data_IF_068009209817
#
_entry.id   IF_068009209817
#
_cell.length_a   1.000
_cell.length_b   1.000
_cell.length_c   1.000
_cell.angle_alpha   90.00
_cell.angle_beta   90.00
_cell.angle_gamma   90.00
#
_symmetry.space_group_name_H-M   'P 1'
#
loop_
_entity.id
_entity.type
_entity.pdbx_description
1 polymer ?
#
# COMPACT_ATOMS: atom_id res chain seq x y z
N UNK A 1 7.55 15.28 -23.92
CA UNK A 1 6.64 15.35 -22.61
C UNK A 1 6.04 14.52 -22.15
N UNK A 2 6.75 13.40 -21.33
CA UNK A 2 5.47 11.97 -20.67
C UNK A 2 5.84 10.63 -21.36
N UNK A 3 6.93 10.07 -21.72
CA UNK A 3 6.36 8.89 -21.31
C UNK A 3 6.21 7.92 -20.13
N UNK A 4 5.24 8.47 -19.15
CA UNK A 4 4.34 8.09 -18.23
C UNK A 4 3.84 6.24 -19.45
N UNK A 5 4.85 5.99 -19.88
CA UNK A 5 4.55 4.52 -20.54
C UNK A 5 3.06 4.05 -19.96
N UNK A 6 2.38 3.55 -20.83
CA UNK A 6 1.32 2.61 -20.65
C UNK A 6 1.96 1.89 -19.98
N UNK A 7 1.96 1.60 -18.49
CA UNK A 7 1.55 0.62 -17.98
C UNK A 7 0.36 -0.21 -17.85
N UNK A 8 -0.27 -1.61 -19.15
CA UNK A 8 -1.30 -1.89 -19.58
C UNK A 8 -2.09 -1.98 -17.94
N UNK A 9 -3.16 -1.67 -17.92
CA UNK A 9 -3.81 -1.61 -16.39
C UNK A 9 -3.86 -3.09 -15.89
N UNK A 10 -3.95 -3.64 -16.17
CA UNK A 10 -4.13 -5.27 -16.76
C UNK A 10 -2.84 -5.97 -15.03
N UNK A 11 -1.84 -4.90 -15.66
CA UNK A 11 -0.36 -5.13 -15.07
C UNK A 11 -0.45 -4.67 -13.50
N UNK A 12 -0.90 -3.83 -13.23
CA UNK A 12 -0.97 -2.99 -11.73
C UNK A 12 -1.11 -3.53 -10.95
N UNK A 13 -1.80 -5.18 -10.46
CA UNK A 13 -1.87 -5.48 -9.51
C UNK A 13 -0.14 -6.69 -9.05
N UNK A 14 0.35 -7.06 -10.39
CA UNK A 14 2.04 -7.52 -10.40
C UNK A 14 2.43 -6.12 -9.62
N UNK A 15 2.61 -4.98 -10.09
CA UNK A 15 3.66 -3.79 -9.99
C UNK A 15 2.79 -3.67 -8.27
N UNK A 16 1.81 -3.57 -7.68
CA UNK A 16 1.39 -3.84 -6.43
C UNK A 16 2.17 -4.76 -5.46
N UNK A 17 2.03 -6.06 -5.62
CA UNK A 17 2.83 -7.14 -5.27
C UNK A 17 4.04 -6.82 -4.82
N UNK A 18 4.26 -6.49 -6.14
CA UNK A 18 6.57 -6.65 -6.13
C UNK A 18 6.47 -5.72 -5.04
N UNK A 19 6.01 -4.34 -4.75
CA UNK A 19 5.82 -3.37 -4.34
C UNK A 19 5.91 -3.79 -2.53
N UNK A 20 4.32 -4.87 -2.26
CA UNK A 20 4.63 -5.18 -1.19
C UNK A 20 5.66 -5.71 -0.80
N UNK A 21 5.95 -6.93 -1.53
CA UNK A 21 7.08 -7.72 -1.38
C UNK A 21 8.46 -7.29 -0.87
N UNK A 22 8.76 -6.10 -1.38
CA UNK A 22 9.87 -5.45 -1.41
C UNK A 22 9.80 -4.60 0.39
N UNK A 23 8.64 -3.80 0.48
CA UNK A 23 8.33 -3.43 1.80
C UNK A 23 8.10 -4.50 2.53
N UNK A 24 7.56 -5.39 3.27
CA UNK A 24 7.89 -6.71 3.71
C UNK A 24 9.10 -7.43 4.38
N UNK A 25 9.81 -7.32 3.50
CA UNK A 25 11.41 -7.68 3.11
C UNK A 25 12.25 -6.66 4.04
N UNK A 26 12.20 -5.77 4.58
CA UNK A 26 12.54 -4.76 5.24
C UNK A 26 11.86 -4.60 6.83
N UNK A 27 10.59 -5.30 6.87
CA UNK A 27 10.02 -5.45 8.55
C UNK A 27 11.07 -6.47 9.77
N UNK A 28 11.75 -5.90 10.01
CA UNK A 28 12.11 -6.33 11.66
C UNK A 28 10.87 -6.23 12.26
N UNK A 29 10.53 -6.72 13.43
CA UNK A 29 9.27 -6.66 14.25
C UNK A 29 9.92 -5.62 15.19
N UNK A 30 9.55 -4.25 14.54
CA UNK A 30 9.76 -3.38 15.90
C UNK A 30 8.78 -3.33 17.21
N UNK A 31 9.75 -3.78 18.13
CA UNK A 31 8.81 -3.72 19.47
C UNK A 31 8.05 -2.27 20.09
N UNK A 32 8.13 -1.49 19.42
CA UNK A 32 7.86 -0.24 19.65
C UNK A 32 6.26 -0.28 19.28
N UNK A 33 6.00 -1.59 18.17
CA UNK A 33 4.40 -1.54 17.74
C UNK A 33 3.78 -1.50 19.24
N UNK A 34 4.55 -2.77 19.38
CA UNK A 34 3.70 -3.72 21.03
C UNK A 34 3.18 -2.89 22.15
N UNK A 35 3.84 -1.13 22.14
CA UNK A 35 3.53 0.05 22.75
C UNK A 35 2.68 0.92 22.45
N UNK A 36 2.49 0.72 21.29
CA UNK A 36 1.38 1.87 20.62
C UNK A 36 -0.01 1.56 20.73
N UNK A 37 -0.44 2.57 21.63
CA UNK A 37 -2.35 2.47 21.64
C UNK A 37 -2.96 1.72 20.59
N UNK A 38 -4.01 1.01 20.80
CA UNK A 38 -4.83 0.08 19.74
C UNK A 38 -5.48 0.79 19.29
N UNK A 39 -5.62 1.94 19.28
CA UNK A 39 -6.38 2.87 18.11
C UNK A 39 -5.36 3.59 17.30
N UNK A 40 -3.97 3.19 17.65
CA UNK A 40 -2.75 4.00 16.75
C UNK A 40 -2.26 2.82 15.56
N UNK A 41 -2.54 2.07 15.97
CA UNK A 41 -2.76 0.17 15.40
C UNK A 41 -3.17 0.54 14.12
N UNK A 42 -2.70 -0.25 13.01
CA UNK A 42 -3.43 -0.25 11.55
C UNK A 42 -4.46 -1.28 12.10
N UNK A 43 -5.45 -1.14 11.53
CA UNK A 43 -7.18 -2.10 12.05
C UNK A 43 -7.71 -3.57 11.34
N UNK A 44 -6.05 -3.54 10.20
CA UNK A 44 -6.29 -4.64 9.49
C UNK A 44 -5.16 -6.14 10.13
N UNK A 45 -4.10 -5.27 10.32
CA UNK A 45 -2.80 -6.01 10.40
C UNK A 45 -2.69 -6.23 12.27
N UNK A 46 -2.91 -5.22 12.80
CA UNK A 46 -2.51 -4.79 14.49
C UNK A 46 -0.64 -5.12 14.57
N UNK A 47 0.02 -5.12 13.32
CA UNK A 47 1.25 -5.37 13.21
C UNK A 47 2.41 -3.91 13.11
N UNK A 48 1.33 -2.91 12.65
CA UNK A 48 2.49 -1.57 12.70
C UNK A 48 1.34 -0.70 12.81
N UNK A 49 1.91 0.68 12.83
CA UNK A 49 0.71 1.61 13.08
C UNK A 49 0.28 2.45 11.76
N UNK A 50 -0.85 2.72 12.18
CA UNK A 50 -2.39 3.67 11.55
C UNK A 50 -1.18 4.45 11.20
N UNK A 51 -0.99 4.61 9.63
CA UNK A 51 -0.07 5.89 8.91
C UNK A 51 -0.94 6.62 7.90
N UNK A 52 -1.91 6.04 7.08
CA UNK A 52 -2.53 6.35 5.75
C UNK A 52 -3.98 6.66 6.47
N UNK A 53 -4.26 8.32 5.78
CA UNK A 53 -5.49 8.80 6.28
C UNK A 53 -6.34 8.64 4.35
N UNK A 54 -7.63 8.28 4.34
CA UNK A 54 -8.08 8.29 3.28
C UNK A 54 -9.46 9.57 3.14
N UNK A 55 -9.31 9.70 2.14
CA UNK A 55 -9.86 10.78 1.67
C UNK A 55 -11.19 10.29 0.55
N UNK A 56 -12.30 10.90 1.32
CA UNK A 56 -13.04 12.15 1.84
C UNK A 56 -12.74 11.96 2.84
N UNK A 57 -13.32 10.63 3.80
CA UNK A 57 -13.97 10.54 5.39
C UNK A 57 -12.83 11.10 6.23
N UNK A 58 -11.52 11.22 6.12
CA UNK A 58 -10.19 11.63 7.00
C UNK A 58 -9.73 10.68 8.18
N UNK A 59 -10.49 9.33 7.62
CA UNK A 59 -9.79 8.31 8.56
C UNK A 59 -8.73 7.95 8.62
N UNK A 60 -7.78 7.98 9.58
CA UNK A 60 -6.47 7.30 9.94
C UNK A 60 -6.66 6.22 10.22
N UNK A 61 -6.52 5.03 9.74
CA UNK A 61 -6.88 3.44 10.12
C UNK A 61 -5.95 2.36 10.14
N UNK A 62 -5.06 2.49 8.65
CA UNK A 62 -4.58 1.52 8.48
C UNK A 62 -3.46 1.61 8.29
N UNK A 63 -1.85 1.03 7.87
CA UNK A 63 -1.19 1.21 7.13
C UNK A 63 -0.95 0.86 5.92
N UNK A 64 0.74 1.51 5.48
CA UNK A 64 0.71 1.75 4.25
C UNK A 64 0.78 0.37 3.04
N UNK A 65 1.34 -0.56 3.89
CA UNK A 65 0.66 -2.37 2.86
C UNK A 65 -0.26 -2.64 3.14
N UNK A 66 -1.25 -2.16 4.34
CA UNK A 66 -2.90 -2.56 4.42
C UNK A 66 -3.49 -2.06 3.09
N UNK A 67 -3.39 -0.94 3.22
CA UNK A 67 -3.67 0.39 2.47
C UNK A 67 -3.68 -0.53 0.84
N UNK A 68 -2.49 -0.54 0.26
CA UNK A 68 -2.14 -1.22 -0.87
C UNK A 68 -3.24 -2.53 -1.25
N UNK A 69 -2.63 -3.26 -0.62
CA UNK A 69 -3.26 -4.64 -0.34
C UNK A 69 -4.76 -4.57 -0.79
N UNK A 70 -5.39 -4.09 0.02
CA UNK A 70 -7.00 -2.99 -0.16
C UNK A 70 -7.50 -2.87 -1.79
N UNK A 71 -6.52 -2.05 -1.88
CA UNK A 71 -6.92 -1.37 -3.07
C UNK A 71 -6.60 -2.07 -4.28
N UNK A 72 -5.85 -3.50 -4.28
CA UNK A 72 -5.47 -4.10 -5.30
C UNK A 72 -6.66 -5.05 -5.61
N UNK A 73 -6.94 -5.57 -3.72
CA UNK A 73 -8.47 -6.27 -4.05
C UNK A 73 -9.57 -5.97 -4.52
N UNK A 74 -9.56 -4.98 -3.96
CA UNK A 74 -10.82 -3.94 -4.75
C UNK A 74 -10.86 -3.51 -6.22
N UNK A 75 -9.43 -3.52 -6.95
CA UNK A 75 -9.10 -2.94 -8.11
C UNK A 75 -9.39 -4.69 -8.99
N UNK A 76 -9.28 -5.79 -8.44
CA UNK A 76 -9.57 -7.14 -9.16
C UNK A 76 -10.77 -7.53 -8.63
N UNK A 77 -11.27 -6.96 -7.81
CA UNK A 77 -12.84 -7.78 -7.50
C UNK A 77 -13.96 -6.48 -8.33
N UNK A 78 -13.17 -5.53 -9.08
CA UNK A 78 -13.91 -4.98 -9.87
C UNK A 78 -14.89 -3.87 -8.97
N UNK A 79 -14.23 -3.54 -7.64
CA UNK A 79 -15.63 -3.21 -6.76
C UNK A 79 -14.91 -1.99 -6.12
N UNK A 80 -16.04 -0.59 -5.41
CA UNK A 80 -15.29 0.33 -5.14
C UNK A 80 -14.61 0.21 -3.87
N UNK A 81 -13.57 0.80 -3.54
CA UNK A 81 -12.60 0.46 -2.61
C UNK A 81 -13.22 1.41 -1.10
N UNK A 82 -13.35 0.93 -0.34
CA UNK A 82 -14.43 1.38 0.66
C UNK A 82 -13.56 1.26 2.24
N UNK A 83 -13.65 2.83 3.01
CA UNK A 83 -13.14 2.93 4.33
C UNK A 83 -13.55 1.98 5.29
N UNK A 84 -12.52 1.24 5.78
CA UNK A 84 -13.20 0.25 7.18
C UNK A 84 -13.64 0.61 8.16
N UNK A 85 -13.72 2.04 8.36
CA UNK A 85 -14.39 2.69 9.20
C UNK A 85 -15.98 2.87 9.09
N UNK A 86 -15.95 4.04 8.13
CA UNK A 86 -17.32 4.70 7.54
C UNK A 86 -17.50 4.12 6.35
N UNK A 87 -17.29 3.36 5.41
CA UNK A 87 -17.72 2.64 4.49
C UNK A 87 -17.91 3.32 3.20
N UNK A 88 -17.97 4.84 3.47
CA UNK A 88 -17.35 6.15 2.43
C UNK A 88 -16.23 5.39 1.33
N UNK A 89 -16.46 5.71 0.37
CA UNK A 89 -15.65 5.36 -0.69
C UNK A 89 -14.19 5.77 -1.02
N UNK A 90 -13.13 5.49 -1.18
CA UNK A 90 -11.98 5.77 -1.25
C UNK A 90 -11.70 6.41 -2.46
N UNK A 91 -11.24 8.02 -2.85
CA UNK A 91 -11.14 8.86 -4.03
C UNK A 91 -9.00 8.70 -3.93
N UNK A 92 -8.71 8.57 -2.76
CA UNK A 92 -7.53 9.39 -2.70
C UNK A 92 -6.62 8.80 -1.25
N UNK A 93 -5.16 9.09 -1.00
CA UNK A 93 -5.00 8.53 0.26
C UNK A 93 -3.73 9.56 0.54
N UNK A 94 -3.71 9.87 1.88
CA UNK A 94 -2.28 10.84 2.44
C UNK A 94 -1.58 9.97 3.26
N UNK A 95 -0.50 10.55 3.14
CA UNK A 95 0.59 9.31 4.02
C UNK A 95 1.39 8.94 3.75
N UNK A 96 2.72 7.68 4.22
CA UNK A 96 3.61 7.04 3.79
C UNK A 96 3.11 5.97 3.64
N UNK A 97 2.42 5.65 1.97
CA UNK A 97 1.89 4.35 1.83
C UNK A 97 2.80 3.27 1.99
N UNK A 98 4.31 3.96 1.75
CA UNK A 98 5.16 2.61 1.66
C UNK A 98 6.53 3.03 2.20
N UNK A 99 6.67 2.51 3.15
CA UNK A 99 7.74 3.51 3.83
C UNK A 99 9.42 3.05 3.19
N UNK A 100 9.47 1.77 3.22
CA UNK A 100 10.93 1.25 2.73
C UNK A 100 11.36 1.49 1.62
N UNK A 101 10.34 1.78 0.33
CA UNK A 101 10.91 2.10 -0.70
C UNK A 101 11.40 3.17 -1.26
N UNK A 102 12.05 4.40 -0.20
CA UNK A 102 13.17 5.15 -0.61
C UNK A 102 14.49 4.37 -0.47
N UNK A 103 15.03 3.26 -0.15
CA UNK A 103 15.99 2.57 -0.64
C UNK A 103 15.73 1.21 -1.85
N UNK A 104 15.07 1.31 -2.17
CA UNK A 104 14.58 0.54 -3.57
C UNK A 104 16.01 0.16 -4.45
N UNK A 105 16.24 -1.10 -4.31
CA UNK A 105 18.12 -0.99 -5.17
C UNK A 105 17.65 -0.85 -6.75
N UNK A 106 18.26 -0.62 -7.79
CA UNK A 106 18.18 -0.47 -8.94
C UNK A 106 18.00 -1.63 -9.59
N UNK A 107 18.39 -2.96 -9.09
CA UNK A 107 18.37 -4.19 -9.61
C UNK A 107 16.77 -4.73 -9.48
N UNK A 108 16.33 -4.26 -8.58
CA UNK A 108 14.76 -4.96 -8.05
C UNK A 108 14.03 -4.06 -8.87
N UNK A 109 14.12 -2.49 -9.34
CA UNK A 109 13.76 -1.47 -10.09
C UNK A 109 13.41 -2.30 -11.72
N UNK A 110 14.61 -2.66 -12.08
CA UNK A 110 15.08 -3.45 -13.39
C UNK A 110 14.20 -4.66 -13.61
N UNK A 111 14.11 -5.49 -12.17
CA UNK A 111 13.25 -6.81 -12.26
C UNK A 111 11.58 -6.52 -12.32
N UNK A 112 11.12 -5.62 -12.17
CA UNK A 112 9.44 -4.61 -12.15
C UNK A 112 9.53 -4.94 -13.14
N UNK A 113 10.42 -3.82 -14.22
CA UNK A 113 10.35 -3.20 -15.07
C UNK A 113 10.41 -4.54 -16.35
N UNK A 114 11.46 -5.81 -16.52
CA UNK A 114 10.90 -6.60 -16.90
C UNK A 114 9.77 -7.35 -16.53
N UNK A 115 9.48 -8.01 -15.74
CA UNK A 115 8.43 -8.04 -15.48
C UNK A 115 6.72 -7.95 -15.76
N UNK A 116 7.19 -6.67 -15.88
CA UNK A 116 5.76 -5.52 -16.56
C UNK A 116 5.48 -6.00 -18.21
N UNK A 117 7.33 -6.60 -18.77
CA UNK A 117 7.20 -6.12 -19.81
C UNK A 117 6.84 -7.84 -20.55
N UNK A 118 6.96 -8.65 -20.16
CA UNK A 118 5.92 -9.64 -20.26
C UNK A 118 4.90 -10.44 -20.23
#
# INVERSE_FOLDING_TARGET
MNALRTVETSKIPYVVDRFLELDRAGEMADERIAQLPIDKRCAVCFSTEACITTLPCAHKVVCGWCAWQSLKISFEDGSPHRCVICRTEIEDFTGSLIKNLMHIKWKDVKKIINEIKQ
#
